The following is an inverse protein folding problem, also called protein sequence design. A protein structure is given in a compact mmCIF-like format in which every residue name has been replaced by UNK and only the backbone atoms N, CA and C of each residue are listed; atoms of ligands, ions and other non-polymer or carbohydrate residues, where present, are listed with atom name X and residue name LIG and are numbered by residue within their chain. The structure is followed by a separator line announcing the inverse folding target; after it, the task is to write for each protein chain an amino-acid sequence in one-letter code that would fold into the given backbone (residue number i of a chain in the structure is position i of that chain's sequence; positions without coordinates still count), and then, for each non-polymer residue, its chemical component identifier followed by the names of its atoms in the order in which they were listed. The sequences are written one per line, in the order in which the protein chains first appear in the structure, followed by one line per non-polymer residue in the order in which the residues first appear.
data_IF_904292110878
#
_entry.id   IF_904292110878
#
_cell.length_a   1.000
_cell.length_b   1.000
_cell.length_c   1.000
_cell.angle_alpha   90.00
_cell.angle_beta   90.00
_cell.angle_gamma   90.00
#
_symmetry.space_group_name_H-M   'P 1'
#
loop_
_entity.id
_entity.type
_entity.pdbx_description
1 polymer ?
#
# COMPACT_ATOMS: atom_id res chain seq x y z
N UNK A 1 -2.11 -10.25 -57.32
CA UNK A 1 -0.80 -9.53 -55.98
C UNK A 1 -1.61 -8.48 -54.55
N UNK A 2 -2.43 -8.94 -54.09
CA UNK A 2 -2.45 -8.06 -53.12
C UNK A 2 -3.43 -7.96 -52.08
N UNK A 3 -3.45 -8.78 -51.32
CA UNK A 3 -3.65 -9.04 -50.45
C UNK A 3 -2.75 -9.75 -49.17
N UNK A 4 -1.68 -9.33 -48.87
CA UNK A 4 -0.86 -10.23 -47.85
C UNK A 4 -0.04 -8.97 -46.89
N UNK A 5 -0.49 -7.99 -46.61
CA UNK A 5 -0.49 -6.92 -46.55
C UNK A 5 -0.74 -6.42 -45.11
N UNK A 6 -1.88 -6.86 -45.13
CA UNK A 6 -2.83 -6.37 -43.92
C UNK A 6 -2.74 -7.46 -42.45
N UNK A 7 -2.15 -8.27 -41.80
CA UNK A 7 -1.99 -9.16 -41.35
C UNK A 7 -1.01 -9.35 -40.17
N UNK A 8 0.16 -8.68 -40.50
CA UNK A 8 1.75 -8.37 -40.19
C UNK A 8 1.68 -6.90 -39.48
N UNK A 9 0.66 -6.01 -39.19
CA UNK A 9 0.79 -4.59 -38.35
C UNK A 9 0.29 -5.01 -36.92
N UNK A 10 -0.70 -6.49 -36.62
CA UNK A 10 -1.22 -6.10 -34.95
C UNK A 10 -0.15 -6.69 -34.04
N UNK A 11 0.97 -7.56 -34.50
CA UNK A 11 1.90 -7.71 -33.52
C UNK A 11 2.78 -7.18 -33.32
N UNK A 12 2.97 -6.23 -33.42
CA UNK A 12 4.26 -5.16 -33.00
C UNK A 12 3.73 -3.75 -32.22
N UNK A 13 3.07 -3.97 -31.10
CA UNK A 13 2.12 -2.90 -30.00
C UNK A 13 2.13 -4.06 -29.11
N UNK A 14 2.89 -4.97 -28.46
CA UNK A 14 3.22 -5.39 -27.23
C UNK A 14 4.71 -5.06 -27.13
N UNK A 15 5.08 -3.39 -26.71
CA UNK A 15 6.27 -3.04 -26.12
C UNK A 15 5.83 -4.06 -24.89
N UNK A 16 6.77 -4.72 -24.54
CA UNK A 16 6.80 -5.26 -22.64
C UNK A 16 7.14 -4.23 -21.79
N UNK A 17 5.92 -3.79 -21.28
CA UNK A 17 5.85 -2.66 -20.47
C UNK A 17 6.75 -3.62 -18.81
N UNK A 18 8.01 -3.22 -19.00
CA UNK A 18 9.09 -3.96 -18.60
C UNK A 18 8.26 -3.05 -17.02
N UNK A 19 8.43 -4.49 -16.26
CA UNK A 19 7.86 -3.96 -14.84
C UNK A 19 8.66 -3.36 -13.33
N UNK A 20 8.48 -1.55 -13.45
CA UNK A 20 9.34 -1.27 -12.15
C UNK A 20 9.57 -2.39 -11.35
N UNK A 21 11.07 -2.36 -11.10
CA UNK A 21 11.55 -3.13 -9.59
C UNK A 21 12.06 -2.53 -8.70
N UNK A 22 12.00 -3.32 -7.61
CA UNK A 22 12.48 -2.47 -6.31
C UNK A 22 13.72 -2.52 -6.45
N UNK A 23 14.22 -3.02 -7.09
CA UNK A 23 15.94 -3.28 -7.27
C UNK A 23 16.51 -1.85 -7.50
N UNK A 24 17.61 -1.17 -6.51
CA UNK A 24 18.42 -0.33 -6.27
C UNK A 24 17.25 1.02 -5.88
N UNK A 25 16.11 0.56 -5.37
CA UNK A 25 15.47 2.21 -4.47
C UNK A 25 16.30 1.64 -3.05
N UNK A 26 16.02 2.92 -2.11
CA UNK A 26 16.61 3.10 -1.09
C UNK A 26 15.92 2.26 -0.31
N UNK A 27 17.09 1.07 0.64
CA UNK A 27 16.57 -0.04 2.24
C UNK A 27 16.28 -1.18 1.18
N UNK A 28 15.99 -1.30 -0.31
CA UNK A 28 16.17 -2.84 -1.32
C UNK A 28 16.94 -3.72 -0.32
N UNK A 29 16.43 -4.41 -0.82
CA UNK A 29 17.31 -6.42 -0.20
C UNK A 29 16.80 -6.91 -1.02
N UNK A 30 17.89 -8.20 -1.54
CA UNK A 30 17.76 -9.02 -1.87
C UNK A 30 17.17 -9.72 -1.14
N UNK A 31 17.77 -10.50 0.15
CA UNK A 31 17.49 -11.16 1.15
C UNK A 31 17.98 -11.06 2.51
N UNK A 32 18.08 -11.29 3.08
CA UNK A 32 18.58 -11.08 4.84
C UNK A 32 20.16 -10.44 4.80
N UNK A 33 20.92 -10.94 4.14
CA UNK A 33 22.40 -10.99 3.95
C UNK A 33 23.02 -9.33 3.32
N UNK A 34 21.61 -8.95 2.49
CA UNK A 34 21.56 -7.55 2.05
C UNK A 34 21.48 -6.50 2.99
N UNK A 35 20.92 -6.85 4.27
CA UNK A 35 20.27 -6.04 5.22
C UNK A 35 21.84 -5.55 6.21
N UNK A 36 21.89 -4.14 6.92
CA UNK A 36 22.88 -4.15 7.74
C UNK A 36 22.58 -4.95 9.31
N UNK A 37 23.58 -4.94 9.95
CA UNK A 37 23.21 -5.51 11.27
C UNK A 37 21.57 -5.20 11.90
N UNK A 38 21.07 -6.16 12.65
CA UNK A 38 19.82 -6.25 13.10
C UNK A 38 18.48 -5.36 12.28
N UNK A 39 18.31 -5.52 11.12
CA UNK A 39 17.74 -5.78 10.01
C UNK A 39 17.66 -6.97 8.95
N UNK A 40 16.45 -6.90 8.59
CA UNK A 40 15.64 -8.47 8.09
C UNK A 40 15.63 -8.20 6.91
N UNK A 41 15.05 -8.54 5.81
CA UNK A 41 14.56 -8.86 4.55
C UNK A 41 12.74 -8.88 4.86
N UNK A 42 12.31 -8.07 4.58
CA UNK A 42 10.82 -8.23 4.36
C UNK A 42 10.37 -7.94 3.31
N UNK A 43 9.52 -8.81 2.11
CA UNK A 43 8.86 -8.58 1.55
C UNK A 43 7.64 -8.18 1.76
N UNK A 44 6.52 -7.38 0.54
CA UNK A 44 4.97 -7.18 0.94
C UNK A 44 4.88 -7.96 -0.73
N UNK A 45 3.66 -9.05 -0.06
CA UNK A 45 2.84 -9.60 -1.88
C UNK A 45 1.67 -8.13 -2.22
N UNK A 46 2.05 -8.89 -3.35
CA UNK A 46 0.71 -7.86 -4.22
C UNK A 46 0.90 -8.13 -6.03
N UNK A 47 -0.11 -7.95 -6.33
CA UNK A 47 -0.59 -8.51 -7.68
C UNK A 47 -1.01 -6.75 -8.66
N UNK A 48 -0.27 -6.06 -7.90
CA UNK A 48 -0.10 -4.72 -8.98
C UNK A 48 0.71 -5.17 -9.98
N UNK A 49 0.20 -4.36 -11.25
CA UNK A 49 0.45 -4.88 -12.41
C UNK A 49 1.55 -3.86 -12.96
N UNK A 50 3.01 -4.67 -13.34
CA UNK A 50 4.28 -3.79 -13.61
C UNK A 50 4.98 -3.10 -12.45
N UNK A 51 4.78 -3.70 -11.18
CA UNK A 51 5.96 -3.82 -10.37
C UNK A 51 6.29 -5.21 -9.55
N UNK A 52 7.63 -5.27 -9.32
CA UNK A 52 8.11 -6.41 -8.83
C UNK A 52 9.41 -5.83 -7.66
N UNK A 53 9.95 -6.97 -6.91
CA UNK A 53 11.07 -6.63 -5.92
C UNK A 53 10.01 -5.82 -4.99
N UNK A 54 9.00 -5.86 -4.46
CA UNK A 54 8.64 -5.26 -3.07
C UNK A 54 9.10 -5.42 -2.19
N UNK A 55 10.24 -5.13 -1.75
CA UNK A 55 10.80 -5.65 -0.23
C UNK A 55 11.92 -4.92 0.16
N UNK A 56 11.95 -4.76 1.31
CA UNK A 56 12.83 -3.48 2.23
C UNK A 56 13.17 -4.50 3.67
N UNK A 57 14.94 -3.80 3.89
CA UNK A 57 15.26 -4.07 5.15
C UNK A 57 14.49 -3.16 6.27
N UNK A 58 14.04 -4.09 7.01
CA UNK A 58 13.35 -3.72 8.11
C UNK A 58 14.23 -3.75 9.70
N UNK A 59 14.40 -2.93 10.64
CA UNK A 59 14.63 -3.21 12.01
C UNK A 59 14.08 -4.30 12.71
N UNK A 60 14.88 -4.90 13.29
CA UNK A 60 14.76 -6.28 13.85
C UNK A 60 15.74 -6.99 15.09
N UNK A 61 15.00 -6.64 16.52
CA UNK A 61 15.85 -6.71 17.39
C UNK A 61 15.15 -7.72 18.33
N UNK A 62 14.29 -8.02 18.13
CA UNK A 62 12.98 -9.18 18.77
C UNK A 62 11.82 -9.44 17.93
N UNK A 63 11.19 -10.48 18.06
CA UNK A 63 10.16 -11.08 17.85
C UNK A 63 9.00 -10.10 17.56
N UNK A 64 8.14 -9.80 16.48
CA UNK A 64 7.12 -8.54 16.77
C UNK A 64 7.21 -7.25 16.63
N UNK A 65 8.79 -7.27 15.94
CA UNK A 65 9.32 -6.21 15.17
C UNK A 65 8.53 -5.44 13.93
N UNK A 66 8.83 -7.08 13.46
CA UNK A 66 8.25 -7.11 11.81
C UNK A 66 7.11 -7.93 11.86
N UNK A 67 6.43 -7.82 10.71
CA UNK A 67 5.52 -8.90 10.48
C UNK A 67 5.78 -10.05 9.72
N UNK A 68 6.17 -10.92 10.32
CA UNK A 68 6.58 -12.45 10.04
C UNK A 68 6.29 -13.34 11.21
N UNK A 69 6.11 -14.61 10.49
CA UNK A 69 5.77 -15.79 11.73
C UNK A 69 4.73 -15.50 12.26
N UNK A 70 4.86 -15.92 13.33
CA UNK A 70 3.47 -15.68 14.42
C UNK A 70 3.34 -14.33 15.11
N UNK A 71 3.85 -13.37 14.66
CA UNK A 71 3.66 -12.09 15.17
C UNK A 71 3.88 -11.27 14.10
N UNK A 72 2.33 -10.49 14.51
CA UNK A 72 2.48 -8.96 13.72
C UNK A 72 3.31 -7.83 14.26
N UNK A 73 3.78 -6.92 13.19
CA UNK A 73 4.80 -5.84 13.36
C UNK A 73 4.50 -4.74 11.99
N UNK A 74 5.62 -3.88 12.05
CA UNK A 74 5.75 -3.64 10.34
C UNK A 74 6.57 -4.44 9.41
N UNK A 75 5.73 -3.31 8.42
CA UNK A 75 5.79 -3.81 7.27
C UNK A 75 6.48 -2.41 6.56
N UNK A 76 7.48 -2.95 5.17
CA UNK A 76 8.12 -2.02 4.68
C UNK A 76 7.02 -0.95 4.09
N UNK A 77 7.71 0.70 3.97
CA UNK A 77 6.86 1.54 3.65
C UNK A 77 7.75 2.22 2.28
N UNK A 78 7.27 2.62 0.96
CA UNK A 78 7.86 2.97 -0.27
C UNK A 78 7.72 5.05 0.03
N UNK A 79 7.39 5.63 0.62
CA UNK A 79 6.88 6.55 0.36
C UNK A 79 8.46 7.54 -0.58
N UNK A 80 9.83 7.21 -0.23
CA UNK A 80 10.47 7.86 -1.10
C UNK A 80 11.14 6.84 -2.77
N UNK A 81 10.02 5.72 -2.55
CA UNK A 81 10.69 5.13 -3.93
C UNK A 81 9.88 5.65 -5.22
N UNK A 82 10.22 5.08 -6.51
CA UNK A 82 8.94 5.44 -7.37
C UNK A 82 7.63 5.42 -7.25
N UNK A 83 7.57 6.37 -7.85
CA UNK A 83 5.64 6.65 -7.74
C UNK A 83 4.75 4.97 -7.75
N UNK A 84 5.15 4.20 -9.00
CA UNK A 84 4.59 3.02 -8.84
C UNK A 84 4.46 2.73 -7.78
N UNK A 85 5.51 2.60 -6.67
CA UNK A 85 5.65 1.52 -5.16
C UNK A 85 4.27 2.50 -4.11
N UNK A 86 4.45 4.09 -4.01
CA UNK A 86 4.20 4.67 -3.50
C UNK A 86 2.44 4.53 -3.35
N UNK A 87 1.62 3.83 -3.94
CA UNK A 87 0.21 3.35 -4.18
C UNK A 87 0.08 2.30 -2.61
N UNK A 88 1.66 1.22 -2.92
CA UNK A 88 1.28 0.22 -2.39
C UNK A 88 0.73 0.63 -0.66
N UNK A 89 -0.13 -0.17 -0.27
CA UNK A 89 -0.67 -0.10 1.49
C UNK A 89 -0.24 -1.05 1.79
N UNK A 90 0.88 -1.29 2.97
CA UNK A 90 0.77 -1.89 3.45
C UNK A 90 0.67 -2.37 4.35
N UNK A 91 0.04 -3.93 4.28
CA UNK A 91 -0.86 -4.34 5.44
C UNK A 91 -0.27 -5.82 6.52
N UNK A 92 -0.12 -5.92 7.52
CA UNK A 92 0.53 -7.06 8.27
C UNK A 92 -0.85 -8.29 8.48
N UNK A 93 -0.88 -9.20 7.10
CA UNK A 93 -2.40 -9.75 7.53
C UNK A 93 -1.61 -11.37 7.77
N UNK A 94 -3.06 -12.30 8.27
CA UNK A 94 -2.95 -13.85 7.92
C UNK A 94 -2.76 -14.04 6.56
N UNK A 95 -1.86 -15.26 6.33
CA UNK A 95 -1.65 -16.10 5.47
C UNK A 95 -1.06 -17.02 5.59
N UNK A 96 -1.32 -18.41 4.66
CA UNK A 96 -1.25 -19.65 5.04
C UNK A 96 0.55 -19.71 4.21
N UNK A 97 0.90 -20.36 5.25
CA UNK A 97 2.19 -20.97 4.06
C UNK A 97 2.62 -21.12 2.92
N UNK A 98 3.21 -20.35 2.16
CA UNK A 98 3.59 -20.30 0.56
C UNK A 98 4.28 -21.78 -0.04
N UNK A 99 3.86 -22.30 -0.70
CA UNK A 99 4.32 -23.10 -1.64
C UNK A 99 4.02 -24.62 -0.81
N UNK A 100 5.51 -25.78 -0.79
CA UNK A 100 5.23 -26.74 0.31
C UNK A 100 5.20 -26.60 1.54
N UNK A 101 5.54 -25.38 2.41
CA UNK A 101 6.07 -25.43 3.70
C UNK A 101 4.51 -25.46 4.94
N UNK A 102 4.96 -26.23 5.34
CA UNK A 102 3.53 -27.01 6.65
C UNK A 102 3.99 -26.24 7.59
N UNK A 103 2.79 -25.98 8.21
CA UNK A 103 2.57 -25.44 9.81
C UNK A 103 2.72 -26.47 10.35
N UNK A 104 4.21 -26.76 11.50
CA UNK A 104 4.31 -27.03 12.57
C UNK A 104 3.06 -26.95 13.74
N UNK A 105 2.17 -27.92 13.77
CA UNK A 105 1.00 -28.25 14.71
C UNK A 105 1.53 -28.65 15.75
N UNK A 106 0.91 -28.52 16.97
CA UNK A 106 1.40 -29.65 18.11
C UNK A 106 1.64 -30.80 18.19
N UNK A 107 0.70 -31.45 17.30
CA UNK A 107 0.96 -32.63 16.61
C UNK A 107 2.63 -33.31 16.22
N UNK A 108 3.06 -32.49 15.93
CA UNK A 108 4.10 -32.60 14.47
C UNK A 108 5.43 -33.26 15.59
N UNK A 109 5.70 -34.36 15.50
CA UNK A 109 6.55 -35.42 16.97
C UNK A 109 7.40 -35.81 16.05
N UNK A 110 8.22 -35.16 14.94
CA UNK A 110 9.38 -35.21 14.22
C UNK A 110 10.45 -34.76 14.61
N UNK A 111 11.48 -35.18 14.20
CA UNK A 111 12.92 -34.64 14.36
C UNK A 111 13.39 -33.44 13.21
N UNK A 112 12.78 -33.54 11.91
CA UNK A 112 13.34 -32.94 11.12
C UNK A 112 12.18 -31.87 10.25
N UNK A 113 12.53 -30.74 10.88
CA UNK A 113 11.52 -29.36 10.58
C UNK A 113 11.72 -28.61 8.94
N UNK A 114 12.43 -29.56 8.13
CA UNK A 114 12.94 -29.15 6.74
C UNK A 114 11.09 -29.31 6.19
N UNK A 115 10.78 -27.84 5.65
CA UNK A 115 9.71 -27.84 4.93
C UNK A 115 8.16 -27.32 5.84
N UNK A 116 8.77 -26.90 7.19
CA UNK A 116 8.33 -26.96 7.87
C UNK A 116 8.29 -25.16 8.55
N UNK A 117 7.18 -24.65 8.99
CA UNK A 117 6.87 -23.38 10.11
C UNK A 117 6.15 -22.94 10.94
N UNK A 118 6.63 -22.17 11.75
CA UNK A 118 5.71 -22.11 13.24
C UNK A 118 4.61 -21.41 12.45
N UNK A 119 3.32 -21.76 12.64
CA UNK A 119 2.32 -21.24 12.75
C UNK A 119 1.52 -20.84 14.24
N UNK A 120 0.77 -19.91 13.98
CA UNK A 120 -0.47 -20.06 14.94
C UNK A 120 -1.88 -20.09 14.55
N UNK A 121 -2.31 -21.08 15.17
CA UNK A 121 -3.80 -21.39 14.81
C UNK A 121 -5.01 -20.01 14.98
N UNK A 122 -5.55 -19.96 13.59
CA UNK A 122 -6.96 -18.96 14.08
C UNK A 122 -7.98 -20.19 13.55
N UNK A 123 -9.25 -19.61 14.24
CA UNK A 123 -10.70 -20.73 14.30
C UNK A 123 -11.24 -20.07 12.64
N UNK A 124 -11.44 -20.50 11.85
CA UNK A 124 -12.51 -20.45 10.46
C UNK A 124 -13.75 -20.71 11.04
N UNK A 125 -15.07 -20.02 10.49
CA UNK A 125 -15.94 -20.05 10.57
C UNK A 125 -17.11 -20.14 12.27
N UNK A 126 -18.34 -20.57 12.11
CA UNK A 126 -19.00 -20.78 13.35
C UNK A 126 -19.35 -21.63 14.19
N UNK A 127 -19.43 -21.94 15.00
CA UNK A 127 -20.28 -22.94 15.52
C UNK A 127 -19.56 -24.20 15.40
N UNK A 128 -20.54 -25.44 15.07
CA UNK A 128 -19.80 -27.10 14.75
C UNK A 128 -19.00 -27.51 13.62
N UNK A 129 -18.73 -26.00 12.72
CA UNK A 129 -18.16 -26.17 11.66
C UNK A 129 -16.79 -24.89 11.73
N UNK A 130 -16.56 -25.01 12.79
CA UNK A 130 -15.43 -24.10 13.36
C UNK A 130 -14.03 -25.15 12.79
N UNK A 131 -12.96 -24.93 12.19
CA UNK A 131 -11.98 -25.63 11.92
C UNK A 131 -10.48 -24.15 12.26
N UNK A 132 -10.05 -25.07 12.68
CA UNK A 132 -8.43 -24.58 12.89
C UNK A 132 -7.31 -24.75 11.98
N UNK A 133 -7.22 -23.47 11.61
CA UNK A 133 -6.35 -23.22 10.24
C UNK A 133 -5.01 -22.56 10.82
N UNK A 134 -3.74 -23.36 10.56
CA UNK A 134 -2.71 -22.67 10.59
C UNK A 134 -2.33 -21.60 9.64
N UNK A 135 -1.66 -20.44 10.13
CA UNK A 135 -1.76 -19.21 9.32
C UNK A 135 -0.12 -18.56 10.11
N UNK A 136 0.51 -18.02 9.32
CA UNK A 136 1.24 -16.93 9.46
C UNK A 136 1.19 -15.81 9.43
N UNK A 137 1.93 -14.71 9.12
CA UNK A 137 1.70 -13.04 9.27
C UNK A 137 2.86 -12.43 8.15
N UNK A 138 2.46 -12.13 7.05
CA UNK A 138 3.23 -11.89 6.40
C UNK A 138 2.77 -10.23 6.13
N UNK A 139 3.30 -9.39 5.01
CA UNK A 139 3.02 -8.14 4.16
C UNK A 139 2.43 -8.45 3.09
N UNK A 140 1.16 -7.60 3.35
CA UNK A 140 0.28 -7.77 1.85
C UNK A 140 -0.15 -6.30 1.24
N UNK A 141 -0.14 -6.01 -0.06
CA UNK A 141 -0.80 -4.74 -0.04
C UNK A 141 -2.31 -4.88 -0.16
N UNK A 142 -2.80 -3.77 -0.21
CA UNK A 142 -4.30 -3.21 0.27
C UNK A 142 -4.47 -2.25 -1.39
N UNK A 143 -5.51 -2.87 -2.23
CA UNK A 143 -5.70 -1.63 -3.11
C UNK A 143 -7.49 -0.70 -2.66
N UNK A 144 -7.66 -0.70 -1.50
CA UNK A 144 -8.78 -0.37 -0.81
C UNK A 144 -9.74 -0.81 -1.17
N UNK A 145 -9.76 -2.00 -1.53
CA UNK A 145 -10.84 -2.40 -1.84
C UNK A 145 -10.50 -4.13 -1.40
N UNK A 146 -9.69 -4.64 -1.75
CA UNK A 146 -8.99 -6.34 -1.66
C UNK A 146 -7.48 -5.96 -0.97
N UNK A 147 -6.80 -7.04 -0.06
CA UNK A 147 -5.67 -7.30 -0.23
C UNK A 147 -5.64 -8.18 -1.02
N UNK A 148 -3.78 -7.86 -1.88
CA UNK A 148 -3.58 -8.19 -3.46
C UNK A 148 -3.13 -9.69 -3.33
N UNK A 149 -3.73 -11.00 -2.62
CA UNK A 149 -3.41 -11.77 -3.36
C UNK A 149 -3.67 -12.49 -4.61
N UNK A 150 -2.68 -13.02 -5.41
CA UNK A 150 -3.18 -14.26 -6.69
C UNK A 150 -4.50 -14.46 -6.06
N UNK A 151 -5.72 -14.26 -7.57
CA UNK A 151 -6.69 -14.46 -7.04
C UNK A 151 -6.97 -15.91 -7.36
N UNK A 152 -7.71 -16.50 -6.67
CA UNK A 152 -7.90 -18.23 -6.95
C UNK A 152 -7.20 -18.71 -5.91
N UNK A 153 -6.19 -18.02 -5.47
CA UNK A 153 -5.51 -19.08 -4.13
C UNK A 153 -6.14 -18.71 -2.96
N UNK A 154 -5.62 -19.88 -1.93
CA UNK A 154 -6.31 -19.80 -0.52
C UNK A 154 -6.21 -18.91 0.21
N UNK A 155 -5.23 -18.24 -0.12
CA UNK A 155 -5.05 -16.31 0.85
C UNK A 155 -5.81 -15.81 0.39
N UNK A 156 -6.61 -15.92 -1.36
CA UNK A 156 -7.24 -14.70 -1.39
C UNK A 156 -8.63 -15.10 -0.73
N UNK A 157 -8.96 -16.59 -0.97
CA UNK A 157 -10.08 -17.20 -0.49
C UNK A 157 -10.44 -16.62 1.64
N UNK A 158 -9.13 -17.07 2.01
CA UNK A 158 -8.74 -16.85 3.30
C UNK A 158 -9.33 -15.20 3.65
N UNK A 159 -8.51 -14.65 2.51
CA UNK A 159 -8.93 -13.22 2.93
C UNK A 159 -10.54 -12.64 2.72
N UNK A 160 -11.02 -13.10 1.87
CA UNK A 160 -12.71 -12.99 1.78
C UNK A 160 -13.36 -13.34 3.01
N UNK A 161 -13.45 -14.66 3.77
CA UNK A 161 -13.24 -15.32 4.77
C UNK A 161 -13.34 -14.29 5.71
N UNK A 162 -12.14 -13.82 5.97
CA UNK A 162 -12.07 -12.75 7.26
C UNK A 162 -12.55 -11.38 7.20
N UNK A 163 -13.05 -11.55 5.95
CA UNK A 163 -13.80 -9.78 5.88
C UNK A 163 -12.79 -9.09 5.97
N UNK A 164 -11.50 -8.78 5.22
CA UNK A 164 -10.18 -8.26 5.72
C UNK A 164 -10.56 -6.80 5.31
N UNK A 165 -11.54 -6.33 3.85
CA UNK A 165 -11.27 -5.33 3.29
C UNK A 165 -12.61 -4.30 4.45
N UNK A 166 -13.53 -4.88 5.10
CA UNK A 166 -14.30 -4.25 6.59
C UNK A 166 -13.16 -3.80 7.61
N UNK A 167 -12.52 -4.72 7.83
CA UNK A 167 -11.60 -4.43 9.31
C UNK A 167 -10.76 -3.31 8.92
N UNK A 168 -10.10 -3.63 7.54
CA UNK A 168 -8.70 -2.57 7.30
C UNK A 168 -9.58 -1.00 7.04
N UNK A 169 -10.34 -0.86 6.86
CA UNK A 169 -11.38 0.84 6.21
C UNK A 169 -11.72 1.27 7.86
N UNK A 170 -12.26 0.56 8.72
CA UNK A 170 -12.66 0.57 10.02
C UNK A 170 -11.29 0.93 10.56
N UNK A 171 -9.95 -0.01 10.52
CA UNK A 171 -9.02 0.30 12.02
C UNK A 171 -7.94 1.28 10.96
N UNK A 172 -7.57 1.22 9.93
CA UNK A 172 -6.20 2.17 8.72
C UNK A 172 -6.85 2.82 8.25
N UNK A 173 -8.05 3.07 7.62
CA UNK A 173 -8.06 4.14 6.44
C UNK A 173 -8.89 5.51 7.44
N UNK A 174 -8.07 6.53 6.48
CA UNK A 174 -8.36 7.87 7.57
C UNK A 174 -9.79 8.55 6.81
N UNK A 175 -11.11 8.60 7.35
CA UNK A 175 -12.03 8.70 7.11
C UNK A 175 -12.25 10.42 6.60
N UNK A 176 -10.83 11.11 7.00
CA UNK A 176 -11.27 12.18 6.28
C UNK A 176 -10.06 12.10 5.22
N UNK A 177 -9.16 11.86 4.48
CA UNK A 177 -8.89 11.51 3.75
C UNK A 177 -9.88 11.57 2.43
N UNK A 178 -10.05 11.44 1.09
CA UNK A 178 -10.57 11.70 0.11
C UNK A 178 -11.39 10.51 0.07
N UNK A 179 -12.36 10.48 -0.60
CA UNK A 179 -12.86 8.71 -0.93
C UNK A 179 -12.63 7.83 -1.41
N UNK A 180 -11.42 8.25 -2.34
CA UNK A 180 -11.19 7.25 -3.18
C UNK A 180 -9.11 7.70 -2.69
N UNK A 181 -9.18 7.37 -1.42
CA UNK A 181 -7.69 7.06 -0.82
C UNK A 181 -7.34 5.65 -0.14
N UNK A 182 -6.94 4.58 -1.00
CA UNK A 182 -6.64 3.70 -1.16
C UNK A 182 -5.36 3.52 0.24
N UNK A 183 -5.04 4.35 0.34
CA UNK A 183 -3.32 4.55 1.37
C UNK A 183 -4.07 4.13 2.88
N UNK A 184 -3.67 3.30 3.23
CA UNK A 184 -3.79 2.46 4.69
C UNK A 184 -3.02 3.90 5.46
N UNK A 185 -3.04 3.99 6.53
CA UNK A 185 -2.46 4.57 7.58
C UNK A 185 -1.00 5.45 6.90
N UNK A 186 -1.50 6.36 6.09
CA UNK A 186 -0.96 7.99 5.29
C UNK A 186 -0.07 7.69 5.04
N UNK A 187 0.28 5.96 4.51
CA UNK A 187 1.32 5.49 3.77
C UNK A 187 2.66 5.74 4.71
N UNK A 188 2.52 6.22 6.17
CA UNK A 188 3.82 6.42 6.93
C UNK A 188 3.36 5.10 8.08
N UNK A 189 2.89 4.28 7.75
CA UNK A 189 3.06 2.68 8.79
C UNK A 189 2.18 1.70 8.30
N UNK A 190 2.36 0.85 9.27
CA UNK A 190 1.57 -0.50 8.32
C UNK A 190 0.09 -0.73 9.53
N UNK A 191 -0.55 -1.30 8.29
CA UNK A 191 -2.06 -1.39 8.92
C UNK A 191 -2.17 -3.23 9.69
N UNK A 192 -1.94 -3.39 10.98
CA UNK A 192 -1.08 -4.00 11.68
C UNK A 192 -2.11 -4.65 13.04
N UNK A 193 -2.52 -5.76 13.00
CA UNK A 193 -4.00 -6.35 14.55
C UNK A 193 -2.88 -5.70 15.48
N UNK A 194 -3.90 -5.61 16.50
CA UNK A 194 -2.97 -4.99 17.93
C UNK A 194 -2.50 -6.32 18.41
N UNK A 195 -2.38 -7.55 18.37
CA UNK A 195 -1.59 -8.82 18.60
C UNK A 195 -2.05 -10.55 17.86
N UNK A 196 -1.13 -10.74 18.34
CA UNK A 196 -1.79 -12.10 17.99
C UNK A 196 -3.02 -12.72 18.14
N UNK A 197 -3.32 -13.13 16.74
CA UNK A 197 -4.75 -13.84 16.69
C UNK A 197 -5.72 -13.13 16.72
N UNK A 198 -5.42 -11.27 16.96
CA UNK A 198 -6.20 -10.47 16.79
C UNK A 198 -7.24 -10.10 15.41
N UNK A 199 -8.57 -9.65 15.01
CA UNK A 199 -8.74 -9.26 14.09
C UNK A 199 -9.24 -7.64 14.09
N UNK A 200 -8.50 -7.21 15.44
CA UNK A 200 -8.32 -5.66 15.40
C UNK A 200 -7.13 -4.73 15.10
N UNK A 201 -7.63 -4.14 13.95
CA UNK A 201 -6.35 -3.93 13.12
C UNK A 201 -6.32 -2.61 13.85
N UNK A 202 -5.03 -1.59 13.59
CA UNK A 202 -4.64 -0.17 13.63
C UNK A 202 -3.40 -0.05 13.22
N UNK A 203 -3.53 1.33 12.77
CA UNK A 203 -1.74 1.97 12.26
C UNK A 203 -1.00 2.03 13.72
N UNK A 204 0.08 0.92 13.06
CA UNK A 204 1.30 0.89 13.68
C UNK A 204 2.33 1.72 12.95
N UNK A 205 2.29 3.08 13.24
CA UNK A 205 3.32 4.07 12.62
C UNK A 205 4.76 3.98 12.66
N UNK A 206 5.34 4.39 11.23
CA UNK A 206 6.23 4.32 11.70
C UNK A 206 7.45 5.10 12.53
N UNK A 207 8.83 5.15 12.93
CA UNK A 207 8.99 6.06 13.86
C UNK A 207 9.45 7.82 13.38
N UNK A 208 9.09 8.41 14.15
CA UNK A 208 8.46 10.12 13.51
C UNK A 208 7.47 10.24 13.20
N UNK A 209 6.70 9.08 13.23
CA UNK A 209 5.05 9.30 12.75
C UNK A 209 4.11 9.24 13.70
N UNK A 210 2.98 9.62 14.33
CA UNK A 210 2.37 9.38 15.04
C UNK A 210 0.13 10.04 14.88
N UNK A 211 -0.28 9.65 15.41
CA UNK A 211 -2.06 9.88 14.97
C UNK A 211 -2.25 8.74 14.78
N UNK A 212 -4.04 8.60 14.84
CA UNK A 212 -4.45 7.17 14.50
C UNK A 212 -4.36 6.21 13.38
N UNK A 213 -4.10 7.93 12.53
CA UNK A 213 -3.67 6.81 11.01
C UNK A 213 -1.75 7.49 10.44
N UNK A 214 -0.87 8.06 11.33
CA UNK A 214 -0.11 8.07 11.38
C UNK A 214 0.24 9.04 10.28
N UNK A 215 -0.67 10.33 10.29
CA UNK A 215 -1.16 11.20 9.29
C UNK A 215 0.04 12.86 9.83
N UNK A 216 0.21 12.38 11.11
CA UNK A 216 0.68 13.33 12.10
C UNK A 216 2.66 13.14 11.99
N UNK A 217 3.27 14.12 11.65
CA UNK A 217 4.97 14.10 11.67
C UNK A 217 4.90 14.70 13.44
N UNK A 218 5.97 13.63 13.68
CA UNK A 218 6.23 14.04 15.50
C UNK A 218 7.57 14.40 15.84
N UNK A 219 8.82 14.19 14.85
CA UNK A 219 9.92 13.84 14.88
C UNK A 219 10.73 13.74 13.75
N UNK A 220 11.88 14.37 13.54
CA UNK A 220 12.96 13.77 12.30
C UNK A 220 13.39 12.71 12.31
N UNK A 221 12.95 11.45 13.76
CA UNK A 221 13.53 10.49 13.52
C UNK A 221 13.32 9.53 12.60
N UNK A 222 13.76 8.51 12.13
CA UNK A 222 13.48 7.28 11.20
C UNK A 222 14.34 6.11 11.28
N UNK A 223 14.05 5.22 10.64
CA UNK A 223 14.45 3.86 10.82
C UNK A 223 14.38 3.05 9.50
N UNK A 224 14.22 4.02 8.20
CA UNK A 224 13.99 2.91 7.20
C UNK A 224 14.41 3.80 6.21
N UNK A 225 15.49 3.51 5.00
CA UNK A 225 15.91 4.37 4.31
C UNK A 225 14.96 5.27 3.60
N UNK A 226 14.10 4.53 2.98
CA UNK A 226 12.90 5.21 2.14
C UNK A 226 11.52 6.07 3.08
N UNK A 227 11.95 6.12 4.17
CA UNK A 227 10.64 6.61 5.11
C UNK A 227 9.99 7.89 4.83
N UNK A 228 11.18 8.58 4.91
CA UNK A 228 11.01 10.56 4.75
C UNK A 228 10.34 10.89 3.35
N UNK A 229 9.74 11.47 3.78
CA UNK A 229 9.31 12.05 2.74
C UNK A 229 9.66 12.63 1.43
N UNK A 230 10.63 13.33 1.72
CA UNK A 230 11.43 13.15 0.35
C UNK A 230 13.00 13.06 1.08
N UNK A 231 13.98 13.13 0.06
CA UNK A 231 15.31 12.54 1.11
C UNK A 231 15.80 11.29 1.30
N UNK A 232 16.61 10.94 2.24
CA UNK A 232 16.66 9.47 2.63
C UNK A 232 17.35 9.91 4.28
N UNK A 233 16.65 8.46 4.78
CA UNK A 233 17.01 8.25 6.05
C UNK A 233 18.55 7.54 6.77
N UNK A 234 19.10 8.54 7.22
CA UNK A 234 20.51 8.15 7.89
C UNK A 234 20.20 6.90 8.81
N UNK A 235 20.61 5.92 8.44
CA UNK A 235 20.46 4.82 9.60
C UNK A 235 21.61 5.00 10.68
N UNK A 236 22.71 5.49 10.31
CA UNK A 236 23.76 5.84 11.72
C UNK A 236 23.21 6.82 12.52
N UNK A 237 22.63 8.45 11.92
CA UNK A 237 21.95 9.03 12.97
C UNK A 237 20.67 9.33 13.26
N UNK A 238 20.07 8.02 12.78
CA UNK A 238 18.11 7.79 12.76
C UNK A 238 17.34 9.12 12.79
N UNK A 239 17.73 9.77 11.68
CA UNK A 239 17.40 11.03 11.28
C UNK A 239 17.08 11.24 9.33
N UNK A 240 16.18 11.70 8.85
CA UNK A 240 16.25 12.13 7.51
C UNK A 240 17.16 13.30 7.28
N UNK A 241 17.88 13.26 5.93
CA UNK A 241 18.42 14.07 5.27
C UNK A 241 17.68 14.18 4.03
N UNK A 242 17.21 15.36 4.28
CA UNK A 242 16.39 16.20 3.05
C UNK A 242 17.11 16.55 1.89
N UNK A 243 16.26 16.08 0.79
CA UNK A 243 16.87 16.67 -0.46
C UNK A 243 16.35 17.99 -0.82
N UNK A 244 17.40 18.64 -2.03
CA UNK A 244 17.40 20.01 -2.28
C UNK A 244 15.98 20.57 -2.36
N UNK A 245 15.55 21.33 -1.69
CA UNK A 245 14.71 21.99 -1.72
C UNK A 245 13.15 21.22 -1.03
N UNK A 246 13.70 21.01 -0.26
CA UNK A 246 12.73 20.16 0.94
C UNK A 246 13.32 20.85 2.51
N UNK A 247 12.51 20.33 3.80
CA UNK A 247 12.32 20.91 4.48
C UNK A 247 12.16 20.35 5.86
N UNK A 248 12.64 20.58 7.33
CA UNK A 248 11.63 20.08 8.94
C UNK A 248 11.29 18.58 8.68
N UNK A 249 11.26 18.26 9.86
CA UNK A 249 10.66 16.95 10.39
C UNK A 249 10.34 16.38 9.26
N UNK A 250 11.20 14.39 9.08
CA UNK A 250 10.74 13.75 7.89
C UNK A 250 10.96 14.21 6.06
N UNK A 251 11.17 15.66 6.30
CA UNK A 251 11.18 16.50 5.03
C UNK A 251 9.99 16.67 4.53
N UNK A 252 9.29 17.05 5.21
CA UNK A 252 7.97 17.34 4.80
C UNK A 252 7.13 18.85 4.57
N UNK A 253 8.16 19.96 4.73
CA UNK A 253 8.09 21.14 4.08
C UNK A 253 9.22 21.32 2.81
N UNK A 254 8.65 21.70 2.26
CA UNK A 254 9.38 23.17 1.08
C UNK A 254 10.19 24.07 1.36
N UNK A 255 11.09 24.27 0.51
CA UNK A 255 12.29 25.65 0.88
C UNK A 255 11.89 26.77 -0.58
N UNK A 256 11.04 27.64 -0.10
CA UNK A 256 10.05 28.13 -1.00
C UNK A 256 11.58 29.47 -2.03
N UNK A 257 12.73 29.43 -1.05
CA UNK A 257 14.06 29.58 -1.97
C UNK A 257 14.67 28.90 -2.96
N UNK A 258 14.17 28.15 -2.88
CA UNK A 258 14.96 26.58 -3.90
C UNK A 258 13.93 26.43 -5.25
N UNK A 259 15.06 26.54 -6.01
CA UNK A 259 14.15 26.16 -7.33
C UNK A 259 14.27 24.75 -7.72
N UNK A 260 14.28 23.90 -6.89
CA UNK A 260 14.06 22.55 -6.51
C UNK A 260 12.48 21.96 -5.51
N UNK A 261 11.98 23.01 -5.19
CA UNK A 261 11.27 23.18 -4.14
C UNK A 261 9.98 22.38 -5.15
N UNK A 262 9.08 21.30 -4.27
CA UNK A 262 7.79 20.39 -5.13
C UNK A 262 8.26 20.02 -6.28
N UNK A 263 9.53 19.27 -6.25
CA UNK A 263 10.46 18.62 -7.07
C UNK A 263 9.95 19.07 -8.80
N UNK A 264 10.13 20.57 -8.67
CA UNK A 264 9.68 21.50 -9.86
C UNK A 264 8.69 21.11 -10.54
N UNK A 265 7.43 20.56 -9.73
CA UNK A 265 5.59 20.56 -10.02
C UNK A 265 5.20 21.23 -9.24
N UNK A 266 5.68 21.93 -8.72
CA UNK A 266 4.69 22.55 -7.90
C UNK A 266 5.06 24.18 -7.28
N UNK A 267 3.76 24.47 -5.97
CA UNK A 267 4.92 25.99 -5.95
C UNK A 267 4.90 25.62 -4.30
N UNK A 268 5.82 26.55 -3.89
CA UNK A 268 6.04 26.43 -2.27
C UNK A 268 5.28 27.42 -1.21
N UNK A 269 4.54 27.09 -0.67
CA UNK A 269 3.27 28.39 -0.23
C UNK A 269 3.51 28.10 1.43
N UNK A 270 3.08 29.15 2.11
CA UNK A 270 3.01 28.99 2.99
C UNK A 270 1.46 28.26 3.69
N UNK A 271 2.14 27.10 4.52
CA UNK A 271 0.95 26.56 5.06
C UNK A 271 -0.12 27.47 6.01
N UNK A 272 -1.12 27.47 5.44
CA UNK A 272 -2.24 28.55 6.26
C UNK A 272 -2.91 27.75 7.53
N UNK A 273 -2.90 28.00 8.90
CA UNK A 273 -3.20 27.73 9.45
C UNK A 273 -4.75 27.91 9.25
N UNK A 274 -5.11 27.14 9.00
CA UNK A 274 -6.72 27.12 9.06
C UNK A 274 -7.18 26.34 10.16
N UNK A 275 -7.00 27.08 11.57
CA UNK A 275 -8.04 26.83 12.31
C UNK A 275 -9.21 27.83 12.60
N UNK A 276 -10.00 27.75 11.40
CA UNK A 276 -11.34 28.27 11.99
C UNK A 276 -12.76 27.27 12.26
N UNK A 277 -12.88 26.92 13.86
CA UNK A 277 -13.37 26.31 14.00
C UNK A 277 -15.18 26.70 13.83
N UNK A 278 -15.82 26.28 13.15
CA UNK A 278 -17.50 26.43 13.26
C UNK A 278 -17.48 26.69 14.25
N UNK A 279 -18.09 27.71 14.72
CA UNK A 279 -18.29 28.27 16.26
C UNK A 279 -19.81 27.32 16.22
N UNK A 280 -20.20 26.36 16.53
CA UNK A 280 -21.15 25.91 17.36
C UNK A 280 -21.30 25.58 18.61
N UNK A 281 -21.96 27.23 18.93
CA UNK A 281 -22.52 27.25 20.76
C UNK A 281 -22.65 26.21 21.31
N UNK A 282 -22.34 25.70 22.29
CA UNK A 282 -22.72 24.97 23.08
C UNK A 282 -23.91 25.12 24.16
N UNK A 283 -24.69 24.15 23.96
CA UNK A 283 -25.99 23.99 24.78
C UNK A 283 -25.71 22.39 25.23
N UNK A 284 -25.76 22.57 26.53
CA UNK A 284 -25.85 21.47 27.23
C UNK A 284 -26.95 20.92 27.33
N UNK A 285 -26.91 19.75 27.22
CA UNK A 285 -27.88 18.78 28.07
C UNK A 285 -27.96 16.89 27.58
N UNK A 286 -28.00 16.42 28.58
CA UNK A 286 -27.81 15.11 29.13
C UNK A 286 -28.52 14.09 28.20
N UNK A 287 -28.81 12.94 27.86
CA UNK A 287 -29.14 11.23 27.85
C UNK A 287 -29.95 10.93 26.47
N UNK A 288 -28.94 9.91 26.25
CA UNK A 288 -29.73 8.34 26.15
C UNK A 288 -30.28 8.30 24.84
N UNK A 289 -29.88 7.16 24.03
CA UNK A 289 -30.25 6.20 23.57
C UNK A 289 -30.67 6.30 21.90
N UNK A 290 -29.86 5.40 20.79
CA UNK A 290 -30.33 4.94 20.09
C UNK A 290 -31.28 5.29 19.01
N UNK A 291 -31.02 5.53 17.56
CA UNK A 291 -31.75 4.80 16.30
C UNK A 291 -31.04 5.55 14.73
N UNK A 292 -31.32 4.29 14.35
CA UNK A 292 -30.72 4.72 12.60
C UNK A 292 -31.70 5.68 11.85
N UNK A 293 -31.20 5.78 11.04
CA UNK A 293 -32.24 6.74 9.64
C UNK A 293 -31.40 7.78 9.25
N UNK A 294 -31.08 7.28 8.14
CA UNK A 294 -31.31 7.86 6.68
C UNK A 294 -30.86 9.12 5.73
N UNK A 295 -30.26 8.97 4.91
CA UNK A 295 -29.53 9.55 3.78
C UNK A 295 -30.79 11.19 3.62
N UNK A 296 -29.75 12.30 3.44
CA UNK A 296 -30.18 13.33 2.28
C UNK A 296 -29.00 13.18 1.64
N UNK A 297 -28.72 13.22 0.07
CA UNK A 297 -27.72 13.41 -1.05
C UNK A 297 -27.49 15.25 -0.93
N UNK A 298 -26.53 16.03 -1.20
CA UNK A 298 -26.16 16.91 -2.19
C UNK A 298 -25.20 17.11 -2.85
N UNK A 299 -25.41 16.54 -4.30
CA UNK A 299 -24.49 17.59 -5.34
C UNK A 299 -23.38 17.70 -5.71
N UNK A 300 -22.74 16.54 -6.23
CA UNK A 300 -21.31 16.83 -7.12
C UNK A 300 -20.61 18.67 -7.41
N UNK A 301 -19.21 17.82 -7.19
CA UNK A 301 -18.20 18.46 -8.01
C UNK A 301 -17.07 17.33 -8.08
N UNK A 302 -17.31 16.33 -9.33
CA UNK A 302 -16.17 15.54 -9.10
C UNK A 302 -15.06 15.97 -10.21
N UNK A 303 -13.68 15.90 -9.96
CA UNK A 303 -12.43 15.89 -10.52
C UNK A 303 -11.43 15.29 -9.46
N UNK A 304 -10.71 14.41 -10.59
CA UNK A 304 -8.87 13.91 -10.06
C UNK A 304 -8.38 14.45 -9.01
N UNK A 305 -9.04 14.76 -7.65
CA UNK A 305 -8.04 15.15 -6.48
C UNK A 305 -7.98 13.92 -5.63
N UNK A 306 -7.13 13.01 -6.01
CA UNK A 306 -6.58 12.01 -5.32
C UNK A 306 -6.02 11.99 -3.86
N UNK A 307 -5.42 12.81 -3.76
CA UNK A 307 -4.38 13.74 -2.61
C UNK A 307 -4.35 15.26 -1.95
N UNK A 308 -5.65 15.51 -2.40
CA UNK A 308 -5.63 16.59 -1.32
C UNK A 308 -5.91 15.93 0.06
N UNK A 309 -4.74 15.30 0.72
CA UNK A 309 -5.12 15.40 2.18
C UNK A 309 -5.38 17.13 2.96
N UNK A 310 -6.25 17.39 3.30
CA UNK A 310 -6.43 18.28 4.10
C UNK A 310 -5.71 18.34 5.40
N UNK A 311 -4.89 19.80 4.70
CA UNK A 311 -4.11 19.96 5.42
C UNK A 311 -3.91 20.54 7.12
N UNK A 312 -5.07 19.67 7.70
CA UNK A 312 -5.49 18.96 9.14
C UNK A 312 -5.19 18.10 9.57
N UNK A 313 -3.79 18.34 9.36
CA UNK A 313 -3.36 17.67 10.29
C UNK A 313 -1.59 17.50 11.30
N UNK A 314 -0.89 17.94 10.12
CA UNK A 314 -0.03 18.86 10.47
C UNK A 314 0.55 19.50 11.73
N UNK A 315 -0.35 19.95 12.00
CA UNK A 315 -0.08 20.99 13.40
C UNK A 315 -0.02 20.16 14.30
N UNK A 316 1.38 19.42 15.11
CA UNK A 316 1.49 19.18 16.07
C UNK A 316 2.80 19.19 16.36
N UNK A 317 3.99 19.77 15.51
CA UNK A 317 5.24 20.23 16.42
C UNK A 317 5.73 21.34 15.87
N UNK A 318 5.16 23.04 16.54
CA UNK A 318 6.15 23.70 16.39
C UNK A 318 6.69 24.39 15.10
N UNK A 319 5.73 24.73 13.97
CA UNK A 319 6.50 25.64 13.07
C UNK A 319 5.69 25.72 11.92
N UNK A 320 6.28 27.28 11.46
CA UNK A 320 5.36 28.00 10.52
C UNK A 320 6.10 27.38 9.16
N UNK A 321 5.84 26.43 8.50
CA UNK A 321 5.97 25.51 7.49
C UNK A 321 5.63 26.20 6.13
N UNK A 322 6.50 25.95 4.99
CA UNK A 322 5.65 25.94 3.65
C UNK A 322 4.95 24.91 3.37
N UNK A 323 4.31 24.30 2.55
CA UNK A 323 3.83 23.28 1.91
C UNK A 323 3.55 23.40 0.10
N UNK A 324 3.83 22.24 -0.41
CA UNK A 324 3.76 22.39 -2.07
C UNK A 324 2.39 22.15 -2.54
N UNK A 325 1.54 23.08 -3.37
CA UNK A 325 0.38 23.45 -4.11
C UNK A 325 1.34 22.85 -5.46
N UNK A 326 1.12 21.15 -6.13
CA UNK A 326 1.15 20.52 -7.46
C UNK A 326 0.71 21.52 -8.32
N UNK A 327 1.21 21.61 -9.08
CA UNK A 327 0.38 21.55 -10.79
C UNK A 327 -0.50 20.64 -10.87
N UNK A 328 -0.98 21.15 -12.32
CA UNK A 328 -1.69 20.07 -12.59
C UNK A 328 -1.47 18.95 -13.20
N UNK A 329 -1.88 17.31 -12.84
CA UNK A 329 -1.53 16.52 -13.46
C UNK A 329 0.09 16.04 -11.93
N UNK A 330 -0.01 16.62 -11.22
CA UNK A 330 0.92 15.83 -10.05
C UNK A 330 0.53 16.22 -8.39
N UNK A 331 0.82 15.26 -8.20
CA UNK A 331 -0.08 15.00 -6.57
C UNK A 331 1.28 14.59 -5.53
N UNK A 332 0.72 14.59 -4.22
CA UNK A 332 1.37 13.98 -3.10
C UNK A 332 2.61 15.27 -2.43
N UNK A 333 3.09 15.15 -1.34
CA UNK A 333 3.46 16.17 -0.24
C UNK A 333 4.57 17.35 -1.07
N UNK A 334 5.26 16.60 -1.95
CA UNK A 334 6.21 17.05 -2.56
C UNK A 334 6.17 17.47 -3.76
N UNK A 335 4.23 16.79 -4.75
CA UNK A 335 4.52 16.69 -6.03
C UNK A 335 5.25 15.64 -6.77
N UNK A 336 5.72 14.91 -5.85
CA UNK A 336 6.74 13.54 -6.62
C UNK A 336 6.42 12.56 -7.78
N UNK A 337 4.59 12.88 -8.07
CA UNK A 337 3.65 11.71 -7.99
C UNK A 337 2.82 12.41 -9.52
N UNK A 338 3.62 12.09 -10.54
CA UNK A 338 2.25 12.03 -11.67
C UNK A 338 1.04 11.42 -11.50
N UNK A 339 -0.26 12.39 -12.12
CA UNK A 339 -1.60 11.28 -12.26
C UNK A 339 -1.98 11.49 -13.12
N UNK A 340 -2.63 10.53 -13.69
CA UNK A 340 -3.62 10.28 -14.80
C UNK A 340 -4.23 11.15 -15.38
N UNK A 341 -4.68 12.70 -15.87
CA UNK A 341 -5.29 13.20 -16.49
C UNK A 341 -6.70 12.56 -17.70
N UNK A 342 -7.31 11.54 -16.40
CA UNK A 342 -8.39 11.76 -16.79
C UNK A 342 -9.46 11.82 -17.58
N UNK A 343 -9.56 12.69 -18.79
CA UNK A 343 -9.89 14.21 -19.78
C UNK A 343 -10.48 14.70 -18.67
N UNK A 344 -10.46 15.91 -19.19
CA UNK A 344 -11.08 16.95 -19.01
C UNK A 344 -12.45 17.36 -20.41
N UNK A 345 -13.25 16.48 -20.69
CA UNK A 345 -14.17 15.77 -21.52
C UNK A 345 -15.18 17.31 -21.93
N UNK A 346 -14.39 18.15 -23.09
CA UNK A 346 -15.32 19.33 -23.43
C UNK A 346 -16.69 18.78 -24.01
N UNK A 347 -17.84 18.50 -23.88
CA UNK A 347 -18.85 18.00 -24.17
C UNK A 347 -18.73 18.01 -25.55
N UNK A 348 -19.03 16.53 -26.49
CA UNK A 348 -19.11 16.63 -27.62
C UNK A 348 -20.41 15.81 -27.95
N UNK A 349 -21.40 16.21 -28.15
CA UNK A 349 -23.19 15.69 -27.98
C UNK A 349 -22.85 13.95 -28.37
N UNK A 350 -23.78 13.29 -27.83
CA UNK A 350 -24.24 12.14 -28.89
C UNK A 350 -24.40 12.30 -29.68
N UNK A 351 -24.32 11.50 -30.64
CA UNK A 351 -24.88 10.90 -31.87
C UNK A 351 -25.65 9.20 -31.90
N UNK A 352 -26.59 9.31 -31.39
CA UNK A 352 -26.97 7.86 -31.68
C UNK A 352 -27.07 7.24 -32.95
N UNK A 353 -26.49 6.15 -33.18
CA UNK A 353 -27.27 4.70 -33.65
C UNK A 353 -27.18 3.95 -33.65
N UNK A 354 -28.61 3.46 -33.57
CA UNK A 354 -28.89 2.22 -32.69
C UNK A 354 -28.67 0.66 -33.23
N UNK A 355 -28.77 -0.26 -31.84
CA UNK A 355 -29.32 -1.57 -32.15
C UNK A 355 -28.41 -2.67 -33.41
N UNK A 356 -28.22 -3.87 -32.59
CA UNK A 356 -29.18 -5.13 -33.17
C UNK A 356 -27.72 -6.17 -31.89
N UNK A 357 -28.85 -6.38 -31.33
CA UNK A 357 -29.00 -7.81 -30.50
C UNK A 357 -28.53 -8.50 -31.19
N UNK A 358 -27.44 -9.60 -30.63
CA UNK A 358 -27.53 -11.46 -30.50
C UNK A 358 -26.88 -11.81 -29.73
N UNK A 359 -27.25 -12.73 -28.70
CA UNK A 359 -26.77 -13.59 -27.93
C UNK A 359 -25.43 -14.07 -28.32
N UNK A 360 -25.01 -15.30 -27.06
CA UNK A 360 -24.26 -16.18 -27.48
C UNK A 360 -22.91 -16.67 -27.89
N UNK A 361 -22.12 -17.79 -27.12
CA UNK A 361 -22.11 -18.21 -26.84
C UNK A 361 -20.36 -18.54 -26.54
N UNK A 362 -20.43 -19.39 -25.34
CA UNK A 362 -18.96 -19.94 -24.45
C UNK A 362 -18.01 -21.00 -25.70
N UNK A 363 -17.04 -20.44 -26.00
CA UNK A 363 -15.78 -21.46 -26.08
C UNK A 363 -15.04 -21.41 -25.39
N UNK A 364 -14.85 -22.82 -24.08
CA UNK A 364 -13.50 -22.93 -23.49
C UNK A 364 -12.23 -23.54 -24.35
N UNK A 365 -11.07 -23.10 -24.46
CA UNK A 365 -10.32 -23.40 -25.21
C UNK A 365 -9.11 -24.05 -24.25
N UNK A 366 -8.88 -24.83 -23.82
CA UNK A 366 -7.90 -25.58 -22.81
C UNK A 366 -6.53 -25.98 -23.53
N UNK A 367 -5.49 -25.10 -23.12
CA UNK A 367 -4.17 -25.18 -23.84
C UNK A 367 -3.88 -26.75 -22.69
N UNK A 368 -3.58 -27.35 -23.13
CA UNK A 368 -2.41 -28.58 -22.71
C UNK A 368 -0.84 -27.92 -23.42
N UNK A 369 0.35 -28.36 -21.96
CA UNK A 369 1.42 -28.44 -22.56
C UNK A 369 2.45 -28.24 -23.53
N UNK A 370 3.67 -27.43 -23.37
CA UNK A 370 4.93 -28.48 -23.57
C UNK A 370 5.88 -28.26 -22.64
N UNK A 371 6.02 -29.48 -21.88
CA UNK A 371 7.48 -29.57 -21.12
C UNK A 371 8.86 -29.48 -21.61
N UNK A 372 9.80 -29.25 -21.86
CA UNK A 372 10.81 -28.74 -22.56
C UNK A 372 11.93 -29.54 -21.12
N UNK A 373 12.31 -30.33 -21.44
CA UNK A 373 13.58 -31.04 -20.83
C UNK A 373 14.79 -31.30 -21.94
N UNK A 374 15.48 -30.78 -20.95
CA UNK A 374 17.02 -30.28 -21.55
C UNK A 374 17.90 -31.59 -21.29
N UNK A 375 18.20 -32.92 -21.81
CA UNK A 375 18.90 -33.97 -21.37
C UNK A 375 19.95 -33.68 -22.73
N UNK A 376 21.65 -32.62 -22.24
CA UNK A 376 22.43 -33.44 -22.92
C UNK A 376 23.65 -33.85 -22.39
N UNK A 377 23.56 -35.41 -22.90
CA UNK A 377 25.08 -35.76 -22.73
C UNK A 377 25.27 -36.64 -23.80
N UNK A 378 26.78 -36.29 -23.91
CA UNK A 378 27.41 -36.93 -24.61
C UNK A 378 28.93 -36.76 -25.19
N UNK A 379 30.24 -36.84 -25.00
CA UNK A 379 31.23 -37.12 -25.23
C UNK A 379 32.43 -36.23 -26.20
N UNK A 380 32.81 -35.26 -25.35
CA UNK A 380 34.27 -35.53 -25.44
C UNK A 380 35.04 -35.05 -24.27
#
# INVERSE_FOLDING_TARGET
MQSAAYIAAIAAMFAAVKADSGSGQPGYCKDDKSCEDNYVCISVQTTRSGIEDVKQCLPYQQEGNVCSGTFPGLCPSFSTWKTAFQSISSVCAYQLPSGTDQCLNGSFSGSDTAGYVSCMDITEGSGSTAENVGVIYGCVDFDGTNLLFEEGSDNWDLSEQLNYTAVINEGCVNPNNADDSDVVCSGRGTCSPYSSGSMQYYCECNVGYNGTYCQKVESNKCTLESQCQAGTCNLTTQECECDEGTTGDQCAFCDPSSSKACNGHGTCVAATSSSTGSTTTSGSTTGSTATAGTVDSAGSAGSAARFLMETVGMASSSGDGNVCECEDGYAGDQCTRKVDSSSSGTGKKKKSSGSSSSDATSVATSIALVASAFVVALLN
#
